data_IF_359052493245
#
_entry.id   IF_359052493245
#
_cell.length_a   1.000
_cell.length_b   1.000
_cell.length_c   1.000
_cell.angle_alpha   90.00
_cell.angle_beta   90.00
_cell.angle_gamma   90.00
#
_symmetry.space_group_name_H-M   'P 1'
#
loop_
_entity.id
_entity.type
_entity.pdbx_description
1 polymer ?
#
# COMPACT_ATOMS: atom_id res chain seq x y z
N UNK A 1 19.61 18.73 11.01
CA UNK A 1 20.28 19.25 10.20
C UNK A 1 20.23 18.51 9.14
N UNK A 2 20.67 18.14 7.88
CA UNK A 2 21.14 17.52 6.56
C UNK A 2 21.55 16.21 7.57
N UNK A 3 22.61 16.41 7.96
CA UNK A 3 22.88 14.72 8.72
C UNK A 3 22.17 14.12 9.61
N UNK A 4 21.67 14.85 10.26
CA UNK A 4 20.55 14.44 11.59
C UNK A 4 19.30 13.13 10.54
N UNK A 5 18.91 13.50 9.64
CA UNK A 5 18.05 12.92 8.67
C UNK A 5 18.59 11.75 8.08
N UNK A 6 20.03 11.86 7.76
CA UNK A 6 20.97 10.68 7.30
C UNK A 6 21.00 9.44 8.45
N UNK A 7 21.72 10.71 9.12
CA UNK A 7 22.56 9.14 10.05
C UNK A 7 20.98 8.58 10.50
N UNK A 8 20.17 8.61 11.25
CA UNK A 8 18.89 8.69 11.91
C UNK A 8 18.02 7.71 10.56
N UNK A 9 17.99 8.30 9.59
CA UNK A 9 17.75 7.08 8.32
C UNK A 9 18.94 5.48 7.90
N UNK A 10 20.09 6.01 7.99
CA UNK A 10 21.33 5.02 8.11
C UNK A 10 20.98 4.32 9.04
N UNK A 11 21.06 4.85 10.11
CA UNK A 11 21.02 3.92 11.22
C UNK A 11 19.69 2.49 10.94
N UNK A 12 18.28 3.05 11.01
CA UNK A 12 17.52 2.27 10.57
C UNK A 12 18.00 1.26 9.52
N UNK A 13 18.69 2.04 8.68
CA UNK A 13 18.65 0.63 7.47
C UNK A 13 20.08 -0.53 7.44
N UNK A 14 20.65 0.15 8.15
CA UNK A 14 22.15 -0.79 8.31
C UNK A 14 20.95 -1.94 9.59
N UNK A 15 20.61 -1.91 10.17
CA UNK A 15 19.78 -2.43 11.29
C UNK A 15 19.27 -3.69 10.43
N UNK A 16 18.85 -3.83 9.18
CA UNK A 16 18.10 -4.59 8.32
C UNK A 16 18.49 -4.91 7.54
N UNK A 17 19.99 -4.53 7.13
CA UNK A 17 21.07 -4.89 5.92
C UNK A 17 20.53 -4.27 4.65
N UNK A 18 20.37 -3.40 4.59
CA UNK A 18 19.71 -1.93 3.55
C UNK A 18 20.68 -0.67 3.43
N UNK A 19 21.28 -1.04 2.16
CA UNK A 19 22.20 0.15 1.78
C UNK A 19 21.57 1.68 2.03
N UNK A 20 22.91 1.92 2.33
CA UNK A 20 22.44 4.08 3.17
C UNK A 20 22.10 4.72 2.29
N UNK A 21 20.94 5.98 2.24
CA UNK A 21 20.72 6.92 1.67
C UNK A 21 21.40 8.02 1.29
N UNK A 22 21.53 8.65 0.64
CA UNK A 22 22.16 9.82 0.17
C UNK A 22 21.24 11.11 -0.18
N UNK A 23 21.75 12.13 0.79
CA UNK A 23 20.86 13.13 0.34
C UNK A 23 20.74 14.03 -1.02
N UNK A 24 19.73 14.74 -1.00
CA UNK A 24 19.39 15.02 -2.81
C UNK A 24 18.39 16.51 -2.59
N UNK A 25 19.34 17.39 -2.69
CA UNK A 25 18.78 18.70 -2.61
C UNK A 25 17.63 19.36 -3.90
N UNK A 26 17.85 18.25 -4.59
CA UNK A 26 16.44 18.78 -5.12
C UNK A 26 15.30 18.12 -4.73
N UNK A 27 14.91 17.06 -4.23
CA UNK A 27 14.42 15.99 -3.26
C UNK A 27 13.64 16.75 -1.79
N UNK A 28 15.20 17.28 -1.65
CA UNK A 28 14.94 18.34 -0.52
C UNK A 28 14.16 19.69 -0.88
N UNK A 29 14.23 20.21 -1.49
CA UNK A 29 13.54 21.50 -2.20
C UNK A 29 12.30 21.26 -2.50
N UNK A 30 11.90 19.86 -2.80
CA UNK A 30 10.58 19.67 -3.22
C UNK A 30 9.90 19.76 -1.95
N UNK A 31 10.72 18.91 -1.05
CA UNK A 31 9.97 18.73 0.28
C UNK A 31 9.62 19.94 1.22
N UNK A 32 10.57 20.99 0.87
CA UNK A 32 10.40 22.39 1.71
C UNK A 32 9.29 23.33 0.86
N UNK A 33 9.29 23.03 -0.09
CA UNK A 33 7.88 23.68 -1.20
C UNK A 33 6.74 23.20 -0.93
N UNK A 34 6.60 22.03 -0.28
CA UNK A 34 5.59 21.14 -0.03
C UNK A 34 4.84 21.76 1.29
N UNK A 35 6.07 21.35 2.33
CA UNK A 35 5.76 21.68 3.51
C UNK A 35 5.02 22.87 3.76
N UNK A 36 5.91 23.98 3.36
CA UNK A 36 5.39 25.45 3.20
C UNK A 36 4.30 25.90 3.28
N UNK A 37 3.14 24.74 2.43
CA UNK A 37 2.23 25.20 2.01
C UNK A 37 1.21 24.74 3.00
N UNK A 38 1.57 23.54 3.84
CA UNK A 38 0.40 22.80 5.51
C UNK A 38 1.02 24.41 5.91
N UNK A 39 1.76 25.38 6.10
CA UNK A 39 2.50 26.02 7.29
C UNK A 39 1.16 26.95 8.24
N UNK A 40 0.19 26.93 7.30
CA UNK A 40 -1.16 27.66 7.81
C UNK A 40 -2.03 27.06 8.95
N UNK A 41 -2.18 25.39 8.80
CA UNK A 41 -2.86 24.53 9.90
C UNK A 41 -2.18 23.44 9.90
N UNK A 42 -0.90 23.23 10.08
CA UNK A 42 -0.22 21.72 10.44
C UNK A 42 -1.36 20.53 9.50
N UNK A 43 -2.11 20.71 9.04
CA UNK A 43 -2.84 19.87 8.68
C UNK A 43 -2.20 18.45 7.74
N UNK A 44 -2.03 17.28 8.42
CA UNK A 44 -0.88 16.34 7.73
C UNK A 44 -1.72 16.01 6.56
N UNK A 45 -1.26 16.08 5.40
CA UNK A 45 -1.79 16.41 4.19
C UNK A 45 -0.78 15.63 3.46
N UNK A 46 -0.85 14.66 2.02
CA UNK A 46 0.31 13.85 1.49
C UNK A 46 0.26 14.98 0.27
N UNK A 47 1.34 15.34 -0.11
CA UNK A 47 1.61 15.72 -1.20
C UNK A 47 1.26 15.38 -2.58
N UNK A 48 1.24 13.74 -2.89
CA UNK A 48 0.76 13.18 -3.84
C UNK A 48 1.49 13.28 -5.24
N UNK A 49 2.97 13.35 -4.66
CA UNK A 49 4.15 14.07 -5.69
C UNK A 49 4.68 12.60 -6.54
N UNK A 50 5.57 12.65 -7.07
CA UNK A 50 6.46 11.76 -7.60
C UNK A 50 7.52 11.32 -6.44
N UNK A 51 7.50 11.20 -5.18
CA UNK A 51 8.29 10.75 -4.40
C UNK A 51 7.69 10.02 -3.41
N UNK A 52 8.62 9.07 -2.77
CA UNK A 52 7.86 8.79 -1.82
C UNK A 52 7.94 9.35 -0.59
N UNK A 53 6.84 9.30 0.25
CA UNK A 53 6.14 10.67 1.33
C UNK A 53 6.20 9.85 2.80
N UNK A 54 7.10 10.09 3.90
CA UNK A 54 6.12 10.51 4.99
C UNK A 54 6.37 11.75 6.02
N UNK A 55 5.34 11.85 6.83
CA UNK A 55 4.54 12.99 7.52
C UNK A 55 4.75 13.22 8.81
N UNK A 56 4.62 14.14 9.66
CA UNK A 56 4.68 13.89 10.90
C UNK A 56 4.66 15.44 11.64
N UNK A 57 3.69 15.63 12.29
CA UNK A 57 3.40 16.67 13.24
C UNK A 57 4.37 16.86 14.87
N UNK A 58 4.25 17.13 15.66
CA UNK A 58 4.70 17.71 16.60
C UNK A 58 5.05 19.31 17.75
N UNK A 59 4.95 19.13 18.44
CA UNK A 59 5.08 20.56 19.04
C UNK A 59 6.46 21.20 19.44
N UNK A 60 6.79 21.98 19.29
CA UNK A 60 7.99 22.75 19.86
C UNK A 60 9.22 22.14 19.08
N UNK A 61 10.44 22.20 20.17
CA UNK A 61 11.86 21.77 19.78
C UNK A 61 11.84 20.19 19.92
N UNK A 62 10.81 19.51 20.50
CA UNK A 62 10.87 18.29 20.23
C UNK A 62 10.74 17.32 18.95
N UNK A 63 10.34 18.23 18.10
CA UNK A 63 10.21 17.62 16.67
C UNK A 63 11.61 17.88 15.88
N UNK A 64 12.40 17.31 16.39
CA UNK A 64 12.85 17.46 15.60
C UNK A 64 13.18 16.97 14.30
N UNK A 65 14.12 16.52 13.98
CA UNK A 65 14.62 15.68 12.40
C UNK A 65 14.98 14.57 12.95
N UNK A 66 15.93 13.88 13.73
CA UNK A 66 15.95 12.80 14.04
C UNK A 66 14.47 12.39 14.69
N UNK A 67 13.82 12.83 15.83
CA UNK A 67 12.34 12.39 15.90
C UNK A 67 11.68 11.99 15.48
N UNK A 68 11.46 12.78 14.23
CA UNK A 68 10.40 12.58 13.19
C UNK A 68 10.81 10.93 12.23
N UNK A 69 11.94 10.71 12.36
CA UNK A 69 12.63 9.30 11.63
C UNK A 69 12.55 8.44 13.10
N UNK A 70 12.43 8.47 13.96
CA UNK A 70 12.49 7.64 15.26
C UNK A 70 11.08 6.94 15.62
N UNK A 71 10.00 8.26 15.72
CA UNK A 71 8.50 7.88 15.10
C UNK A 71 8.17 6.74 14.23
N UNK A 72 8.81 6.80 12.94
CA UNK A 72 8.67 6.31 11.85
C UNK A 72 9.33 4.77 12.14
N UNK A 73 10.27 4.80 12.77
CA UNK A 73 11.25 3.43 13.08
C UNK A 73 10.21 2.83 14.31
N UNK A 74 9.73 3.33 14.79
CA UNK A 74 9.36 2.39 15.95
C UNK A 74 7.86 1.90 15.45
N UNK A 75 7.44 2.17 14.27
CA UNK A 75 6.26 1.40 13.85
C UNK A 75 6.91 -0.31 13.21
N UNK A 76 8.44 -0.18 13.33
CA UNK A 76 8.36 -1.50 13.29
C UNK A 76 8.03 -2.80 14.06
N UNK A 77 7.62 -2.36 15.69
CA UNK A 77 6.88 -3.33 16.15
C UNK A 77 5.47 -3.82 15.56
N UNK A 78 4.93 -2.70 15.02
CA UNK A 78 4.04 -3.27 14.18
C UNK A 78 3.86 -3.75 12.51
N UNK A 79 5.40 -3.89 12.38
CA UNK A 79 5.51 -4.70 10.96
C UNK A 79 5.46 -6.42 10.74
N UNK A 80 4.85 -6.37 9.56
CA UNK A 80 4.46 -7.75 9.32
C UNK A 80 5.52 -8.56 8.21
N UNK A 81 6.67 -9.27 8.99
CA UNK A 81 7.88 -9.92 7.79
C UNK A 81 7.38 -10.80 7.09
N UNK A 82 6.28 -11.41 7.08
CA UNK A 82 6.09 -12.29 6.00
C UNK A 82 4.75 -12.00 5.11
N UNK A 83 4.30 -10.36 5.08
CA UNK A 83 3.35 -9.92 4.07
C UNK A 83 4.11 -8.48 3.67
N UNK A 84 4.70 -8.26 4.42
CA UNK A 84 5.86 -6.78 4.14
C UNK A 84 4.97 -5.53 3.84
N UNK A 85 3.83 -5.58 5.15
CA UNK A 85 2.87 -4.55 5.50
C UNK A 85 3.35 -3.99 6.75
N UNK A 86 2.72 -2.62 6.96
CA UNK A 86 2.72 -1.98 8.17
C UNK A 86 1.49 -0.97 7.42
N UNK A 87 0.38 -1.19 8.92
CA UNK A 87 -0.59 -0.13 9.01
C UNK A 87 -0.94 1.13 8.77
N UNK A 88 0.40 1.78 8.72
CA UNK A 88 0.79 2.91 8.33
C UNK A 88 2.27 3.65 7.08
N UNK A 89 2.50 2.32 6.52
CA UNK A 89 3.77 2.39 5.78
C UNK A 89 4.96 3.09 6.00
N UNK A 90 4.77 3.95 7.08
CA UNK A 90 5.90 4.74 6.99
C UNK A 90 7.24 3.80 7.40
N UNK A 91 7.07 3.10 7.94
CA UNK A 91 8.58 2.44 8.49
C UNK A 91 8.87 1.66 7.07
N UNK A 92 7.98 0.88 5.95
CA UNK A 92 8.67 0.23 5.49
C UNK A 92 9.11 1.29 4.21
N UNK A 93 8.58 2.82 4.58
CA UNK A 93 9.48 3.78 3.04
C UNK A 93 10.70 3.91 3.75
N UNK A 94 10.79 3.73 5.25
CA UNK A 94 12.20 4.15 5.60
C UNK A 94 13.65 2.91 5.42
N UNK A 95 13.07 2.13 5.56
CA UNK A 95 14.17 0.92 5.09
C UNK A 95 14.26 0.18 3.35
N UNK A 96 13.19 0.90 2.80
CA UNK A 96 12.92 0.97 1.51
C UNK A 96 14.14 0.52 0.42
N UNK A 97 14.40 -0.76 0.11
CA UNK A 97 15.78 -0.72 -0.82
C UNK A 97 15.99 0.08 -1.95
N UNK A 98 14.92 0.38 -2.37
CA UNK A 98 15.39 1.33 -3.88
C UNK A 98 15.18 2.48 -3.47
N UNK A 99 14.70 3.00 -2.41
CA UNK A 99 14.80 4.12 -2.38
C UNK A 99 16.31 4.36 -2.34
N UNK A 100 17.03 5.51 -2.93
CA UNK A 100 18.58 5.44 -2.56
C UNK A 100 18.68 6.98 -2.18
N UNK A 101 18.02 8.01 -2.50
CA UNK A 101 18.08 9.39 -1.85
C UNK A 101 16.65 9.84 -1.27
N UNK A 102 16.74 10.70 -0.20
CA UNK A 102 16.32 11.10 0.45
C UNK A 102 16.21 12.77 0.48
N UNK A 103 15.24 13.63 0.38
CA UNK A 103 15.15 15.02 1.13
C UNK A 103 14.20 15.92 1.42
N UNK A 104 14.19 15.93 2.66
CA UNK A 104 13.81 16.48 3.76
C UNK A 104 13.55 17.79 4.57
N UNK A 105 12.26 18.35 5.01
CA UNK A 105 12.21 19.64 5.16
C UNK A 105 11.40 19.37 6.37
N UNK A 106 11.45 20.96 6.90
CA UNK A 106 10.69 21.62 8.09
C UNK A 106 10.09 22.28 8.01
N UNK A 107 9.04 22.79 8.80
CA UNK A 107 8.03 23.99 8.90
C UNK A 107 7.64 24.66 10.04
N UNK A 108 7.87 25.28 10.34
CA UNK A 108 6.59 25.55 11.86
C UNK A 108 5.60 26.34 11.30
N UNK A 109 4.50 25.99 11.80
CA UNK A 109 2.88 26.23 11.74
C UNK A 109 2.42 27.44 12.12
N UNK A 110 1.64 28.20 12.08
CA UNK A 110 0.68 29.40 12.84
C UNK A 110 0.49 28.57 14.30
N UNK A 111 0.18 27.73 14.32
CA UNK A 111 -0.22 27.03 15.81
C UNK A 111 0.85 26.81 16.57
N UNK A 112 2.17 26.91 16.22
CA UNK A 112 3.01 26.63 16.70
C UNK A 112 4.03 24.79 16.93
N UNK A 113 3.17 24.47 16.34
CA UNK A 113 3.45 23.33 15.85
C UNK A 113 4.88 22.83 14.79
N UNK A 114 5.23 21.86 14.45
CA UNK A 114 5.70 21.69 13.43
C UNK A 114 5.11 20.33 12.18
N UNK A 115 5.54 20.71 10.81
CA UNK A 115 5.68 19.62 10.00
C UNK A 115 7.02 19.10 9.91
N UNK A 116 7.05 18.38 9.33
CA UNK A 116 8.19 17.64 8.89
C UNK A 116 7.72 16.50 7.80
N UNK A 117 8.14 16.96 6.50
CA UNK A 117 8.28 15.99 5.19
C UNK A 117 9.36 15.52 4.42
N UNK A 118 9.26 14.31 4.47
CA UNK A 118 10.45 13.81 3.74
C UNK A 118 10.03 13.41 2.66
N UNK A 119 10.92 13.10 1.57
CA UNK A 119 10.53 12.30 -0.07
C UNK A 119 11.47 11.78 -0.64
N UNK A 120 11.06 10.59 -0.94
CA UNK A 120 12.42 9.57 -1.60
C UNK A 120 12.24 9.36 -2.30
N UNK A 121 13.36 9.36 -3.29
CA UNK A 121 13.58 8.93 -4.87
C UNK A 121 14.69 7.43 -5.00
N UNK A 122 14.39 6.64 -5.82
CA UNK A 122 12.51 6.24 -5.94
C UNK A 122 11.61 5.93 -4.80
N UNK A 123 10.42 6.25 -5.42
CA UNK A 123 9.61 6.37 -3.76
C UNK A 123 9.56 4.46 -3.61
N UNK A 124 9.05 4.67 -2.27
CA UNK A 124 8.59 3.56 -1.71
C UNK A 124 7.49 2.99 -1.52
N UNK A 125 7.35 2.02 -0.66
CA UNK A 125 5.88 1.13 -0.22
C UNK A 125 5.14 1.36 -2.02
N UNK A 126 5.87 0.79 -2.66
CA UNK A 126 5.51 0.15 -4.06
C UNK A 126 5.53 -1.11 -4.04
N UNK A 127 3.97 -1.56 -3.60
CA UNK A 127 3.72 -3.25 -2.93
C UNK A 127 4.58 -3.98 -4.36
N UNK A 128 4.66 -5.10 -4.34
CA UNK A 128 5.35 -5.96 -4.98
C UNK A 128 6.63 -5.85 -4.99
N UNK A 129 7.49 -5.41 -4.42
CA UNK A 129 9.06 -5.53 -4.31
C UNK A 129 9.27 -5.80 -2.39
N UNK A 130 9.03 -7.47 -2.71
CA UNK A 130 10.11 -7.79 -1.73
C UNK A 130 11.34 -7.43 -1.01
N UNK A 131 11.22 -7.32 -0.12
CA UNK A 131 12.71 -6.87 0.78
C UNK A 131 13.30 -7.96 0.71
N UNK A 132 14.57 -8.50 0.21
CA UNK A 132 14.82 -9.24 -0.33
C UNK A 132 16.13 -9.27 0.83
N UNK A 133 15.37 -10.18 1.88
CA UNK A 133 15.83 -10.89 3.63
C UNK A 133 17.17 -11.82 2.30
N UNK A 134 18.43 -11.22 3.30
CA UNK A 134 19.84 -12.03 2.42
C UNK A 134 19.83 -13.36 2.96
N UNK A 135 19.14 -14.37 2.56
CA UNK A 135 19.83 -15.70 2.76
C UNK A 135 20.99 -15.59 1.56
N UNK A 136 22.37 -15.79 1.49
CA UNK A 136 23.26 -15.61 0.92
C UNK A 136 24.36 -15.16 1.24
N UNK A 137 24.70 -14.78 2.64
CA UNK A 137 25.84 -15.22 3.23
C UNK A 137 26.79 -16.41 3.28
N UNK A 138 28.06 -16.66 3.32
CA UNK A 138 28.51 -17.88 2.93
C UNK A 138 28.93 -19.07 1.89
N UNK A 139 28.78 -19.07 0.99
CA UNK A 139 29.38 -19.65 -0.26
C UNK A 139 30.60 -19.54 -0.89
N UNK A 140 31.79 -20.09 -0.94
CA UNK A 140 33.25 -19.88 -1.34
C UNK A 140 33.37 -19.35 -2.51
N UNK A 141 34.76 -18.95 -2.98
CA UNK A 141 34.55 -17.89 -4.77
C UNK A 141 35.05 -18.61 -5.62
N UNK A 142 34.04 -19.65 -5.94
CA UNK A 142 35.20 -20.45 -7.57
C UNK A 142 33.87 -21.01 -8.36
N UNK A 143 32.62 -20.39 -8.84
CA UNK A 143 31.75 -20.65 -9.68
C UNK A 143 30.81 -19.38 -10.64
N UNK A 144 31.99 -18.38 -11.17
CA UNK A 144 31.46 -17.24 -11.63
C UNK A 144 31.32 -17.07 -13.39
N UNK A 145 31.16 -18.14 -13.82
CA UNK A 145 31.31 -18.14 -15.83
C UNK A 145 30.04 -18.93 -15.77
N UNK A 146 29.03 -19.88 -15.14
CA UNK A 146 27.96 -20.46 -15.83
C UNK A 146 26.81 -19.93 -15.18
N UNK A 147 26.83 -18.82 -14.86
CA UNK A 147 25.82 -17.70 -14.17
C UNK A 147 25.20 -17.04 -15.23
N UNK A 148 25.59 -16.17 -16.10
CA UNK A 148 25.87 -14.98 -17.06
C UNK A 148 24.43 -15.45 -17.79
N UNK A 149 23.66 -16.62 -18.31
CA UNK A 149 23.22 -16.74 -19.17
C UNK A 149 21.55 -17.40 -18.80
N UNK A 150 21.51 -17.08 -17.35
CA UNK A 150 20.18 -17.35 -16.90
C UNK A 150 19.72 -15.91 -16.51
N UNK A 151 20.21 -14.60 -16.14
CA UNK A 151 20.08 -13.96 -16.04
C UNK A 151 19.32 -12.86 -16.95
N UNK A 152 19.06 -13.34 -18.03
CA UNK A 152 18.88 -12.72 -19.09
C UNK A 152 16.72 -13.08 -19.55
N UNK A 153 16.13 -13.50 -18.58
CA UNK A 153 14.62 -13.58 -18.61
C UNK A 153 13.76 -13.39 -17.22
N UNK A 154 14.67 -12.10 -16.56
CA UNK A 154 12.90 -11.82 -15.46
C UNK A 154 13.75 -10.44 -15.35
N UNK A 155 13.86 -9.75 -16.80
CA UNK A 155 13.07 -8.34 -16.80
C UNK A 155 11.58 -8.49 -16.80
N UNK A 156 10.87 -8.71 -15.45
CA UNK A 156 9.02 -8.55 -14.80
C UNK A 156 9.24 -7.23 -14.76
N UNK A 157 8.28 -6.09 -15.96
CA UNK A 157 7.93 -4.77 -15.10
C UNK A 157 7.67 -5.36 -13.89
N UNK A 158 7.69 -3.86 -13.29
CA UNK A 158 6.82 -3.94 -11.84
C UNK A 158 5.43 -3.77 -12.53
N UNK A 159 4.64 -4.99 -12.16
CA UNK A 159 3.31 -5.06 -12.21
C UNK A 159 2.44 -4.43 -11.22
N UNK A 160 2.02 -2.85 -11.74
CA UNK A 160 1.23 -2.33 -10.89
C UNK A 160 0.03 -3.20 -9.68
N UNK A 161 -0.16 -2.84 -8.81
CA UNK A 161 -0.70 -3.64 -7.67
C UNK A 161 -2.15 -3.66 -8.33
N UNK A 162 -2.81 -4.78 -9.32
CA UNK A 162 -3.94 -4.37 -9.93
C UNK A 162 -3.33 -6.31 -10.79
N UNK A 163 -2.83 -6.73 -10.17
CA UNK A 163 -2.56 -7.78 -10.55
C UNK A 163 -3.44 -8.71 -10.37
N UNK A 164 -3.66 -10.18 -10.75
CA UNK A 164 -4.79 -10.93 -10.00
C UNK A 164 -4.04 -11.77 -8.76
N UNK A 165 -3.23 -11.83 -8.46
CA UNK A 165 -2.31 -12.57 -7.47
C UNK A 165 -2.72 -11.25 -6.29
N UNK A 166 -2.64 -9.41 -6.18
CA UNK A 166 -3.03 -8.68 -5.47
C UNK A 166 -4.10 -8.96 -4.93
N UNK A 167 -5.45 -9.71 -6.12
CA UNK A 167 -6.78 -9.30 -5.62
C UNK A 167 -6.64 -10.68 -4.51
N UNK A 168 -6.43 -12.19 -4.78
CA UNK A 168 -6.11 -13.16 -3.83
C UNK A 168 -6.03 -13.00 -3.19
N UNK A 169 -4.19 -12.08 -2.96
CA UNK A 169 -3.50 -12.00 -1.06
C UNK A 169 -4.69 -11.59 -0.71
N UNK A 170 -4.89 -10.34 -0.96
CA UNK A 170 -5.41 -9.19 0.23
C UNK A 170 -7.01 -9.98 0.67
N UNK A 171 -7.94 -10.68 -0.37
CA UNK A 171 -8.65 -11.30 -0.23
C UNK A 171 -8.37 -13.28 1.02
N UNK A 172 -7.45 -13.59 0.87
CA UNK A 172 -6.80 -14.79 1.02
C UNK A 172 -6.71 -14.67 2.59
N UNK A 173 -5.99 -13.80 2.96
CA UNK A 173 -5.62 -13.25 4.42
C UNK A 173 -6.59 -12.80 5.21
N UNK A 174 -7.52 -12.00 4.62
CA UNK A 174 -8.74 -11.71 5.50
C UNK A 174 -9.48 -13.10 5.76
N UNK A 175 -9.28 -13.97 4.93
CA UNK A 175 -10.31 -15.45 4.82
C UNK A 175 -9.58 -16.21 5.92
N UNK A 176 -8.17 -16.18 6.37
CA UNK A 176 -7.40 -17.28 6.76
C UNK A 176 -7.52 -16.83 8.48
N UNK A 177 -7.77 -14.86 8.58
CA UNK A 177 -7.92 -14.76 9.90
C UNK A 177 -9.45 -15.17 10.54
N UNK A 178 -9.94 -15.64 9.41
CA UNK A 178 -11.65 -16.38 10.39
C UNK A 178 -11.52 -17.61 9.86
N UNK A 179 -10.40 -18.57 9.41
CA UNK A 179 -10.60 -19.93 9.60
C UNK A 179 -11.37 -20.35 8.29
N UNK A 180 -11.44 -19.86 7.02
CA UNK A 180 -11.88 -19.99 5.92
C UNK A 180 -11.44 -20.51 4.96
N UNK A 181 -11.32 -21.23 4.40
CA UNK A 181 -10.88 -22.02 2.82
C UNK A 181 -10.53 -21.04 1.54
N UNK A 182 -9.38 -20.73 1.26
CA UNK A 182 -8.69 -19.80 0.37
C UNK A 182 -9.38 -19.83 -0.80
N UNK A 183 -9.68 -18.18 -1.34
CA UNK A 183 -9.98 -18.59 -2.86
C UNK A 183 -9.68 -18.39 -4.08
N UNK A 184 -9.73 -19.25 -5.35
CA UNK A 184 -8.83 -19.48 -6.20
C UNK A 184 -9.45 -18.75 -7.21
N UNK A 185 -8.62 -17.56 -8.07
CA UNK A 185 -8.69 -16.77 -9.06
C UNK A 185 -9.52 -18.06 -10.42
N UNK A 186 -10.31 -17.19 -10.85
CA UNK A 186 -11.31 -17.75 -12.18
C UNK A 186 -11.03 -17.00 -13.11
N UNK A 187 -10.67 -16.97 -14.14
CA UNK A 187 -10.93 -16.02 -15.79
C UNK A 187 -12.00 -15.73 -16.11
N UNK A 188 -13.03 -16.55 -15.92
CA UNK A 188 -14.27 -16.41 -16.66
C UNK A 188 -14.97 -15.35 -15.82
N UNK A 189 -15.03 -15.64 -14.80
CA UNK A 189 -15.29 -14.59 -13.88
C UNK A 189 -14.43 -13.22 -13.47
N UNK A 190 -13.33 -13.32 -14.10
CA UNK A 190 -12.46 -12.52 -14.38
C UNK A 190 -12.55 -11.58 -15.60
N UNK A 191 -13.45 -12.26 -16.58
CA UNK A 191 -13.60 -11.81 -17.26
C UNK A 191 -15.18 -11.00 -17.22
N UNK A 192 -15.68 -11.96 -16.62
CA UNK A 192 -17.44 -10.54 -16.62
C UNK A 192 -17.20 -9.49 -15.46
N UNK A 193 -16.35 -9.74 -14.48
CA UNK A 193 -16.34 -8.42 -13.94
C UNK A 193 -14.88 -7.05 -14.71
N UNK A 194 -14.63 -7.41 -15.65
CA UNK A 194 -14.47 -6.65 -16.39
C UNK A 194 -15.20 -6.27 -17.65
N UNK A 195 -16.02 -7.00 -18.14
CA UNK A 195 -17.10 -6.46 -18.82
C UNK A 195 -17.57 -5.82 -17.95
N UNK A 196 -18.38 -5.77 -16.50
CA UNK A 196 -19.29 -4.96 -16.30
C UNK A 196 -18.91 -3.97 -15.88
N UNK A 197 -17.96 -3.33 -15.27
CA UNK A 197 -16.59 -2.50 -14.80
C UNK A 197 -16.52 -1.47 -15.74
N UNK A 198 -16.38 -2.13 -16.71
CA UNK A 198 -16.56 -1.04 -18.40
C UNK A 198 -17.27 -0.41 -18.45
N UNK A 199 -18.25 -0.92 -18.43
CA UNK A 199 -19.74 -0.32 -18.28
C UNK A 199 -20.01 0.61 -17.27
N UNK A 200 -19.44 0.88 -16.26
CA UNK A 200 -19.66 1.85 -15.27
C UNK A 200 -18.14 2.89 -15.44
N UNK A 201 -17.69 2.65 -16.69
CA UNK A 201 -16.75 3.72 -16.86
C UNK A 201 -17.14 4.92 -17.06
N UNK A 202 -17.78 5.26 -17.66
CA UNK A 202 -18.96 6.58 -18.17
C UNK A 202 -18.32 7.60 -16.65
N UNK A 203 -18.67 7.39 -15.31
CA UNK A 203 -18.63 8.29 -14.39
C UNK A 203 -18.28 7.54 -12.99
N UNK A 204 -17.98 6.25 -13.10
CA UNK A 204 -17.68 5.30 -11.89
C UNK A 204 -18.81 5.79 -10.75
N UNK A 205 -19.79 5.44 -11.01
CA UNK A 205 -20.88 5.31 -10.52
C UNK A 205 -21.12 3.99 -9.72
N UNK A 206 -21.09 3.89 -8.69
CA UNK A 206 -21.70 2.24 -8.07
C UNK A 206 -22.74 1.66 -8.25
N UNK A 207 -23.17 0.82 -9.26
CA UNK A 207 -24.10 0.09 -9.68
C UNK A 207 -24.12 -1.44 -10.04
N UNK A 208 -24.83 -2.20 -9.03
CA UNK A 208 -24.55 -3.63 -8.75
C UNK A 208 -25.04 -4.21 -10.58
N UNK A 209 -24.45 -5.14 -10.92
CA UNK A 209 -24.94 -6.09 -11.78
C UNK A 209 -25.89 -6.66 -11.96
N UNK A 210 -26.50 -6.67 -10.91
CA UNK A 210 -27.34 -8.38 -10.26
C UNK A 210 -27.61 -9.93 -11.50
N UNK A 211 -25.99 -10.20 -11.61
CA UNK A 211 -25.93 -11.07 -12.56
C UNK A 211 -25.56 -12.22 -11.51
N UNK A 212 -25.00 -13.46 -11.91
CA UNK A 212 -25.08 -14.92 -11.10
C UNK A 212 -24.39 -14.97 -10.56
N UNK A 213 -23.32 -14.26 -10.18
CA UNK A 213 -22.13 -14.26 -9.01
C UNK A 213 -21.97 -13.41 -7.80
N UNK A 214 -21.41 -13.52 -6.73
CA UNK A 214 -21.51 -12.17 -5.96
C UNK A 214 -20.68 -11.20 -6.66
N UNK A 215 -20.93 -10.21 -5.71
CA UNK A 215 -20.22 -9.17 -6.08
C UNK A 215 -20.28 -7.92 -5.25
N UNK A 216 -18.73 -7.39 -5.06
CA UNK A 216 -18.24 -5.78 -4.37
C UNK A 216 -17.86 -5.14 -5.81
N UNK A 217 -18.25 -4.19 -5.40
CA UNK A 217 -18.05 -2.78 -6.31
C UNK A 217 -17.11 -2.11 -4.99
N UNK A 218 -16.04 -0.84 -5.87
CA UNK A 218 -15.34 -0.11 -4.85
C UNK A 218 -15.21 1.39 -6.17
N UNK A 219 -15.17 2.69 -5.85
CA UNK A 219 -14.66 3.28 -6.66
C UNK A 219 -13.45 4.35 -5.74
N UNK A 220 -12.63 4.65 -6.64
CA UNK A 220 -11.71 6.06 -5.98
C UNK A 220 -10.54 6.74 -7.00
N UNK A 221 -10.28 7.84 -6.51
CA UNK A 221 -9.54 9.12 -7.05
C UNK A 221 -8.26 8.38 -7.57
N UNK A 222 -7.67 8.17 -8.96
CA UNK A 222 -6.73 8.44 -9.39
C UNK A 222 -5.89 7.10 -9.16
N UNK A 223 -4.47 6.89 -8.86
CA UNK A 223 -3.93 5.64 -9.10
C UNK A 223 -3.64 4.92 -7.36
N UNK A 224 -4.42 5.96 -6.27
CA UNK A 224 -4.50 5.97 -5.48
C UNK A 224 -5.97 4.29 -4.86
N UNK A 225 -6.52 4.18 -5.99
CA UNK A 225 -7.52 3.57 -6.05
C UNK A 225 -6.91 1.88 -6.40
N UNK A 226 -5.93 1.46 -6.07
CA UNK A 226 -5.74 -0.12 -6.07
C UNK A 226 -6.53 -0.98 -5.67
N UNK A 227 -5.98 -2.17 -6.20
CA UNK A 227 -7.11 -3.14 -6.08
C UNK A 227 -7.10 -3.85 -4.97
N UNK A 228 -5.25 -3.86 -3.90
CA UNK A 228 -5.41 -4.00 -2.59
C UNK A 228 -6.52 -3.05 -1.97
N UNK A 229 -6.39 -1.76 -2.31
CA UNK A 229 -7.00 -0.91 -1.41
C UNK A 229 -8.47 -1.15 -1.68
N UNK A 230 -9.22 -1.66 -2.71
CA UNK A 230 -10.00 -2.18 -3.11
C UNK A 230 -11.10 -3.25 -1.81
N UNK A 231 -10.08 -4.44 -1.68
CA UNK A 231 -10.50 -5.00 -0.88
C UNK A 231 -10.46 -4.77 0.82
N UNK A 232 -9.00 -4.14 1.25
CA UNK A 232 -9.05 -3.65 2.10
C UNK A 232 -9.91 -2.57 3.21
N UNK A 233 -10.82 -1.83 2.03
CA UNK A 233 -11.94 -1.11 2.29
C UNK A 233 -13.44 -1.84 2.22
N UNK A 234 -13.01 -3.43 1.58
CA UNK A 234 -14.10 -3.85 2.00
C UNK A 234 -14.20 -4.72 3.32
N UNK A 235 -12.64 -5.14 4.05
CA UNK A 235 -12.31 -5.98 4.99
C UNK A 235 -12.43 -5.18 6.32
N UNK A 236 -12.58 -4.00 6.17
CA UNK A 236 -12.36 -2.69 7.15
C UNK A 236 -14.07 -2.99 7.69
N UNK A 237 -15.09 -3.31 6.72
CA UNK A 237 -16.44 -3.36 7.27
C UNK A 237 -16.45 -4.30 8.73
N UNK A 238 -15.50 -5.49 8.81
CA UNK A 238 -15.34 -6.35 9.90
C UNK A 238 -15.50 -5.84 11.30
N UNK A 239 -15.24 -4.30 11.27
CA UNK A 239 -15.69 -3.60 12.46
C UNK A 239 -17.37 -3.25 12.97
N UNK A 240 -18.08 -3.85 11.81
CA UNK A 240 -19.15 -3.34 12.22
C UNK A 240 -20.35 -4.68 12.01
N UNK A 241 -19.20 -5.75 11.92
CA UNK A 241 -19.82 -7.46 11.82
C UNK A 241 -20.13 -7.97 12.92
N UNK A 242 -20.99 -8.55 13.36
CA UNK A 242 -21.43 -9.60 14.71
C UNK A 242 -21.28 -11.05 13.95
N UNK A 243 -20.19 -11.60 14.58
CA UNK A 243 -20.49 -12.84 14.07
C UNK A 243 -21.14 -13.96 15.07
N UNK A 244 -21.77 -13.58 15.94
CA UNK A 244 -22.69 -14.27 17.07
C UNK A 244 -24.11 -14.35 16.34
N UNK A 245 -24.45 -13.42 15.90
CA UNK A 245 -26.08 -12.64 15.57
C UNK A 245 -25.87 -12.79 14.45
N UNK A 246 -24.86 -13.30 13.51
CA UNK A 246 -24.27 -13.06 11.73
C UNK A 246 -25.15 -11.48 11.03
N UNK A 247 -25.03 -10.86 12.20
CA UNK A 247 -25.54 -9.18 11.67
C UNK A 247 -24.39 -8.15 11.67
N UNK A 248 -24.98 -7.21 10.94
CA UNK A 248 -24.32 -5.80 10.47
C UNK A 248 -25.08 -4.91 12.01
N UNK A 249 -24.28 -4.23 12.62
CA UNK A 249 -24.28 -3.02 13.56
C UNK A 249 -25.44 -2.39 12.75
N UNK A 250 -26.63 -1.94 13.39
CA UNK A 250 -27.38 -0.55 12.84
C UNK A 250 -26.69 0.55 12.15
N UNK A 251 -26.87 0.58 10.84
CA UNK A 251 -27.01 1.55 9.91
C UNK A 251 -25.49 1.66 9.45
N UNK A 252 -24.81 0.43 9.73
CA UNK A 252 -23.37 0.26 9.03
C UNK A 252 -23.67 -0.43 7.60
N UNK A 253 -22.27 -0.93 6.85
CA UNK A 253 -22.37 -2.00 5.98
C UNK A 253 -21.40 -3.02 6.03
N UNK A 254 -21.65 -3.61 6.17
CA UNK A 254 -20.51 -5.28 6.24
C UNK A 254 -20.69 -6.05 5.08
N UNK A 255 -22.14 -5.82 4.02
CA UNK A 255 -22.10 -6.92 2.69
C UNK A 255 -20.83 -7.30 1.78
N UNK A 256 -19.86 -6.58 2.03
CA UNK A 256 -18.76 -6.70 1.41
C UNK A 256 -17.99 -7.62 2.36
N UNK A 257 -17.52 -7.45 3.67
CA UNK A 257 -17.23 -7.95 4.15
C UNK A 257 -17.53 -9.74 4.41
N UNK A 258 -18.82 -9.77 4.04
CA UNK A 258 -19.15 -10.60 4.68
C UNK A 258 -19.21 -11.89 2.89
N UNK A 259 -18.99 -11.09 2.21
CA UNK A 259 -18.92 -11.52 1.04
C UNK A 259 -17.80 -11.97 0.03
N UNK A 260 -16.33 -11.29 0.92
CA UNK A 260 -14.69 -11.86 0.63
C UNK A 260 -15.05 -13.16 1.78
N UNK A 261 -15.27 -13.22 2.98
CA UNK A 261 -15.14 -13.58 3.71
C UNK A 261 -16.15 -15.48 3.65
N UNK A 262 -17.09 -15.51 2.65
CA UNK A 262 -17.94 -16.26 2.39
C UNK A 262 -17.69 -17.65 2.38
N UNK A 263 -17.54 -18.75 2.86
CA UNK A 263 -17.17 -19.87 3.04
C UNK A 263 -17.47 -20.72 1.96
N UNK A 264 -18.67 -20.18 0.89
CA UNK A 264 -18.95 -21.21 0.27
C UNK A 264 -18.57 -20.88 -1.44
N UNK A 265 -18.13 -19.58 -1.25
CA UNK A 265 -17.07 -18.74 -2.15
C UNK A 265 -16.09 -19.34 -2.31
N UNK A 266 -15.83 -19.99 -3.65
CA UNK A 266 -14.26 -20.99 -3.74
C UNK A 266 -13.60 -20.38 -4.88
N UNK A 267 -14.25 -19.11 -5.75
CA UNK A 267 -13.37 -18.84 -6.87
C UNK A 267 -13.84 -17.07 -7.13
N UNK A 268 -13.01 -16.10 -7.14
CA UNK A 268 -12.99 -14.80 -7.40
C UNK A 268 -12.41 -14.34 -8.78
N UNK A 269 -12.96 -13.81 -9.17
CA UNK A 269 -12.46 -12.71 -10.68
C UNK A 269 -13.06 -11.59 -10.51
N UNK A 270 -11.87 -10.52 -10.56
CA UNK A 270 -11.65 -9.31 -10.41
C UNK A 270 -11.31 -8.65 -11.75
N UNK A 271 -11.51 -7.35 -11.74
CA UNK A 271 -11.72 -6.22 -12.66
C UNK A 271 -10.85 -4.66 -12.27
N UNK A 272 -10.16 -3.98 -12.71
CA UNK A 272 -9.98 -2.35 -12.23
C UNK A 272 -10.00 -1.83 -13.62
N UNK A 273 -11.30 -0.63 -13.64
CA UNK A 273 -11.29 0.24 -14.86
C UNK A 273 -10.91 1.71 -14.75
N UNK A 274 -10.57 2.69 -15.24
CA UNK A 274 -10.25 3.63 -15.34
C UNK A 274 -11.87 3.92 -15.82
N UNK A 275 -12.21 5.38 -15.02
CA UNK A 275 -13.62 6.02 -15.94
C UNK A 275 -12.99 7.15 -16.48
N UNK A 276 -14.00 8.05 -16.69
CA UNK A 276 -13.75 9.19 -17.78
C UNK A 276 -13.27 10.53 -16.51
N UNK A 277 -13.74 10.31 -15.49
CA UNK A 277 -13.75 11.24 -14.40
C UNK A 277 -11.94 11.09 -13.79
N UNK A 278 -11.26 10.17 -14.48
CA UNK A 278 -10.00 10.06 -13.64
C UNK A 278 -10.00 9.37 -12.34
N UNK A 279 -11.18 8.86 -12.04
CA UNK A 279 -11.18 7.61 -11.07
C UNK A 279 -10.77 6.36 -11.45
N UNK A 280 -11.56 5.34 -10.39
CA UNK A 280 -11.10 4.00 -10.87
C UNK A 280 -12.16 2.96 -10.10
N UNK A 281 -12.82 2.45 -11.08
CA UNK A 281 -13.83 1.77 -10.35
C UNK A 281 -13.27 -0.14 -10.51
N UNK A 282 -13.42 -0.32 -9.09
CA UNK A 282 -13.10 -1.99 -8.92
C UNK A 282 -14.21 -2.99 -8.92
N UNK A 283 -14.43 -4.10 -9.31
CA UNK A 283 -15.63 -4.91 -9.44
C UNK A 283 -14.90 -6.62 -9.01
N UNK A 284 -15.18 -7.28 -8.22
CA UNK A 284 -15.22 -8.42 -7.73
C UNK A 284 -16.11 -9.15 -7.26
N UNK A 285 -15.90 -10.37 -8.50
CA UNK A 285 -17.26 -11.51 -8.07
C UNK A 285 -16.74 -13.03 -7.60
N UNK A 286 -17.52 -13.59 -7.07
CA UNK A 286 -17.47 -14.87 -5.97
C UNK A 286 -18.36 -15.61 -6.64
N UNK A 287 -17.81 -17.15 -7.07
CA UNK A 287 -18.80 -17.85 -7.43
C UNK A 287 -18.28 -19.26 -6.29
N UNK A 288 -19.23 -20.24 -6.04
CA UNK A 288 -20.58 -19.80 -6.01
C UNK A 288 -21.00 -18.31 -5.67
N UNK A 289 -21.83 -17.59 -5.40
CA UNK A 289 -22.56 -16.53 -4.92
C UNK A 289 -22.46 -16.74 -2.68
N UNK A 290 -21.91 -15.32 -3.04
CA UNK A 290 -22.50 -15.38 -1.16
C UNK A 290 -23.59 -13.98 -0.84
N UNK A 291 -23.35 -13.85 0.54
CA UNK A 291 -24.45 -13.04 1.48
C UNK A 291 -26.08 -13.30 0.66
#
# INVERSE_FOLDING_TARGET
SQQDYLDAHNTARADVGVEPLTWDDQVAAYAQNYVSQLAADCNLVHSHGQYGENLAEGSGDFMTAAKAVEIWVDEKQYYDHDSNTCAQGHYTQVVWRNSVRVGCARVQCNNGGYVVSRNYDPPGNVVGQIMGFGLFSQMPSFFLISTLLLILIISHACHAQNSQQDYLDAHNTARADVGVEPLTWDDEVAAYAANYASQLAANCNLVYSHGQYGENLAEGSGDFMTVAKAVEMWVDEKQYYDYDSNTCAQGQVCGHYTQVVWRNSVRVGCARVQCNNGGYVVSCNYDPPGN
#
